data_IF_445415636226
#
_entry.id   IF_445415636226
#
_cell.length_a   1.000
_cell.length_b   1.000
_cell.length_c   1.000
_cell.angle_alpha   90.00
_cell.angle_beta   90.00
_cell.angle_gamma   90.00
#
_symmetry.space_group_name_H-M   'P 1'
#
loop_
_entity.id
_entity.type
_entity.pdbx_description
1 polymer ?
#
# COMPACT_ATOMS: atom_id res chain seq x y z
N UNK A 1 15.80 -36.13 -6.37
CA UNK A 1 16.23 -35.48 -6.93
C UNK A 1 15.23 -33.97 -6.92
N UNK A 2 16.13 -32.23 -7.01
CA UNK A 2 16.20 -31.58 -6.59
C UNK A 2 15.35 -30.89 -7.47
N UNK A 3 14.07 -30.17 -8.31
CA UNK A 3 13.02 -29.56 -9.26
C UNK A 3 13.39 -27.75 -9.06
N UNK A 4 12.93 -27.24 -10.16
CA UNK A 4 12.58 -26.31 -10.10
C UNK A 4 11.41 -25.89 -9.69
N UNK A 5 10.73 -25.31 -9.14
CA UNK A 5 9.32 -25.03 -9.18
C UNK A 5 8.56 -24.29 -10.00
N UNK A 6 7.34 -24.60 -10.81
CA UNK A 6 6.46 -23.60 -11.77
C UNK A 6 6.54 -21.95 -10.47
N UNK A 7 7.25 -21.01 -11.18
CA UNK A 7 7.37 -19.48 -10.92
C UNK A 7 5.97 -18.72 -11.64
N UNK A 8 4.97 -18.03 -11.31
CA UNK A 8 4.35 -16.49 -11.59
C UNK A 8 4.99 -15.94 -10.76
N UNK A 9 4.68 -14.38 -11.77
CA UNK A 9 5.29 -13.37 -11.22
C UNK A 9 4.23 -12.05 -11.39
N UNK A 10 4.24 -11.03 -10.88
CA UNK A 10 3.46 -9.34 -11.39
C UNK A 10 4.40 -8.55 -10.48
N UNK A 11 4.11 -7.42 -10.39
CA UNK A 11 4.12 -6.56 -10.12
C UNK A 11 3.24 -5.32 -9.99
N UNK A 12 3.96 -4.26 -9.45
CA UNK A 12 3.20 -3.22 -8.69
C UNK A 12 4.27 -1.63 -9.06
N UNK A 13 3.89 -0.59 -9.05
CA UNK A 13 4.81 0.27 -8.97
C UNK A 13 5.61 0.56 -7.47
N UNK A 14 4.98 -0.13 -6.45
CA UNK A 14 5.81 -0.22 -5.16
C UNK A 14 6.41 -1.60 -4.64
N UNK A 15 5.78 -2.80 -5.28
CA UNK A 15 5.58 -4.17 -4.79
C UNK A 15 5.93 -5.10 -6.18
N UNK A 16 6.30 -6.28 -6.05
CA UNK A 16 6.36 -7.34 -6.89
C UNK A 16 5.67 -9.03 -6.02
N UNK A 17 5.28 -9.30 -6.65
CA UNK A 17 4.53 -10.75 -6.54
C UNK A 17 5.42 -11.78 -6.87
N UNK A 18 5.98 -12.46 -5.88
CA UNK A 18 5.82 -13.99 -6.88
C UNK A 18 5.43 -14.77 -5.89
N UNK A 19 4.84 -15.95 -7.03
CA UNK A 19 4.20 -17.15 -6.31
C UNK A 19 4.91 -18.32 -7.03
N UNK A 20 5.07 -19.26 -6.26
CA UNK A 20 5.64 -20.64 -5.98
C UNK A 20 4.63 -21.52 -6.43
N UNK A 21 4.45 -22.31 -7.64
CA UNK A 21 3.07 -23.22 -7.82
C UNK A 21 3.28 -24.48 -7.38
N UNK A 22 3.78 -24.57 -5.76
CA UNK A 22 3.87 -25.78 -5.76
C UNK A 22 3.06 -26.61 -4.44
N UNK A 23 2.02 -27.47 -4.27
CA UNK A 23 1.27 -27.49 -3.31
C UNK A 23 1.78 -28.40 -2.33
N UNK A 24 0.97 -28.80 -1.23
CA UNK A 24 0.82 -29.37 -0.12
C UNK A 24 2.48 -29.17 0.41
N UNK A 25 2.87 -28.30 0.33
CA UNK A 25 4.51 -27.85 1.25
C UNK A 25 4.23 -27.52 2.64
N UNK A 26 5.24 -28.06 3.39
CA UNK A 26 5.16 -28.38 4.82
C UNK A 26 6.27 -27.54 5.06
N UNK A 27 5.96 -26.16 5.89
CA UNK A 27 6.93 -25.27 6.50
C UNK A 27 8.54 -25.09 5.03
N UNK A 28 8.19 -24.23 4.71
CA UNK A 28 8.99 -24.17 3.49
C UNK A 28 10.16 -22.91 3.85
N UNK A 29 11.34 -23.22 3.45
CA UNK A 29 12.19 -22.50 3.86
C UNK A 29 12.68 -21.59 2.76
N UNK A 30 12.56 -20.32 3.01
CA UNK A 30 12.07 -19.14 2.11
C UNK A 30 13.28 -17.97 3.21
N UNK A 31 14.71 -17.43 2.24
CA UNK A 31 15.09 -16.56 2.35
C UNK A 31 15.00 -14.90 1.22
N UNK A 32 14.75 -14.47 2.06
CA UNK A 32 14.45 -13.00 1.40
C UNK A 32 15.57 -12.28 1.38
N UNK A 33 16.83 -11.90 0.99
CA UNK A 33 17.48 -10.99 1.09
C UNK A 33 17.57 -9.67 -0.42
N UNK A 34 18.45 -8.42 -0.34
CA UNK A 34 18.43 -7.39 -0.91
C UNK A 34 18.42 -7.83 -2.30
N UNK A 35 19.30 -8.84 -2.70
CA UNK A 35 19.71 -8.77 -4.25
C UNK A 35 18.87 -10.03 -4.79
N UNK A 36 18.57 -11.58 -3.85
CA UNK A 36 18.23 -12.73 -4.28
C UNK A 36 16.90 -13.00 -3.31
N UNK A 37 16.33 -14.21 -3.65
CA UNK A 37 15.54 -15.09 -3.15
C UNK A 37 15.47 -16.31 -3.44
N UNK A 38 16.05 -16.99 -1.66
CA UNK A 38 15.82 -18.34 -2.01
C UNK A 38 14.65 -19.13 -1.19
N UNK A 39 14.50 -19.65 -1.82
CA UNK A 39 13.31 -20.82 -1.96
C UNK A 39 13.92 -22.33 -1.88
N UNK A 40 13.20 -23.11 -0.75
CA UNK A 40 13.77 -24.45 -0.43
C UNK A 40 12.54 -25.04 0.06
N UNK A 41 11.88 -26.01 -0.38
CA UNK A 41 10.92 -26.42 -0.03
C UNK A 41 11.23 -28.34 -0.66
N UNK A 42 10.05 -28.71 0.40
CA UNK A 42 9.50 -30.37 0.43
C UNK A 42 8.04 -30.53 0.00
N UNK A 43 7.65 -30.61 -0.47
CA UNK A 43 6.26 -31.23 -1.12
C UNK A 43 6.11 -32.28 -0.45
N UNK A 44 4.55 -32.73 -0.13
CA UNK A 44 3.74 -33.59 0.54
C UNK A 44 4.08 -34.99 -0.19
N UNK A 45 4.49 -34.87 -1.48
CA UNK A 45 4.47 -36.06 -2.96
C UNK A 45 6.13 -36.91 -2.35
N UNK A 46 7.15 -35.96 -1.78
CA UNK A 46 8.14 -36.17 -1.40
C UNK A 46 9.55 -35.65 -2.40
N UNK A 47 8.56 -34.88 -3.54
CA UNK A 47 9.39 -33.84 -4.58
C UNK A 47 10.42 -32.70 -3.93
N UNK A 48 11.36 -32.75 -4.03
CA UNK A 48 12.36 -31.16 -2.96
C UNK A 48 11.83 -30.41 -4.17
N UNK A 49 11.68 -29.50 -4.07
CA UNK A 49 11.77 -27.95 -4.80
C UNK A 49 12.73 -26.67 -4.10
N UNK A 50 14.11 -26.34 -4.92
CA UNK A 50 14.94 -25.29 -4.71
C UNK A 50 15.35 -24.58 -5.99
N UNK A 51 15.04 -23.67 -5.89
CA UNK A 51 15.59 -22.04 -6.93
C UNK A 51 15.97 -20.99 -5.76
N UNK A 52 17.09 -20.19 -6.34
CA UNK A 52 17.92 -19.16 -5.97
C UNK A 52 17.31 -17.98 -7.60
N UNK A 53 16.56 -17.01 -7.17
CA UNK A 53 16.08 -16.38 -7.92
C UNK A 53 16.75 -14.94 -7.87
N UNK A 54 17.82 -14.32 -8.47
CA UNK A 54 18.74 -13.10 -8.35
C UNK A 54 17.58 -12.16 -9.31
N UNK A 55 17.53 -11.16 -8.00
CA UNK A 55 16.20 -9.96 -8.91
C UNK A 55 17.11 -9.07 -10.15
N UNK A 56 16.36 -8.39 -10.70
CA UNK A 56 16.70 -7.50 -11.23
C UNK A 56 17.35 -6.02 -10.85
N UNK A 57 17.06 -5.57 -9.40
CA UNK A 57 17.09 -4.43 -8.51
C UNK A 57 16.94 -5.15 -6.99
N UNK A 58 17.68 -4.16 -6.06
CA UNK A 58 17.30 -4.02 -4.72
C UNK A 58 16.02 -3.97 -4.25
N UNK A 59 15.29 -5.11 -3.19
CA UNK A 59 14.43 -4.68 -2.59
C UNK A 59 14.52 -4.65 -1.16
N UNK A 60 13.60 -4.22 -0.04
CA UNK A 60 13.75 -4.07 1.10
C UNK A 60 13.21 -5.40 1.86
N UNK A 61 13.84 -6.52 2.26
CA UNK A 61 13.44 -7.54 3.16
C UNK A 61 12.42 -7.63 3.98
N UNK A 62 12.90 -6.19 4.83
CA UNK A 62 12.30 -6.13 6.38
C UNK A 62 10.88 -6.15 6.25
N UNK A 63 10.20 -5.21 5.06
CA UNK A 63 9.15 -4.76 4.69
C UNK A 63 8.21 -5.77 3.61
N UNK A 64 8.68 -6.56 3.56
CA UNK A 64 8.54 -7.95 2.25
C UNK A 64 7.89 -9.16 3.27
N UNK A 65 6.80 -9.54 2.83
CA UNK A 65 6.22 -10.65 3.57
C UNK A 65 5.77 -11.72 2.75
N UNK A 66 5.84 -12.99 3.49
CA UNK A 66 5.60 -14.32 3.19
C UNK A 66 4.19 -14.96 3.48
N UNK A 67 3.44 -15.64 2.36
CA UNK A 67 2.35 -16.36 2.84
C UNK A 67 2.27 -17.94 2.24
N UNK A 68 2.37 -18.43 3.07
CA UNK A 68 2.05 -20.04 2.53
C UNK A 68 1.03 -20.18 2.41
N UNK A 69 0.10 -20.37 1.49
CA UNK A 69 -1.04 -21.74 1.70
C UNK A 69 -1.10 -23.12 1.14
N UNK A 70 -2.04 -24.31 1.18
CA UNK A 70 -1.35 -25.35 0.76
C UNK A 70 -1.84 -25.52 -0.86
N UNK A 71 -2.06 -24.46 -1.45
CA UNK A 71 -2.64 -24.86 -2.95
C UNK A 71 -0.89 -23.91 -3.43
N UNK A 72 0.24 -23.21 -2.78
CA UNK A 72 1.20 -22.00 -3.22
C UNK A 72 1.44 -20.92 -2.11
N UNK A 73 2.83 -20.92 -2.62
CA UNK A 73 3.91 -20.15 -1.44
C UNK A 73 3.29 -18.45 -2.30
N UNK A 74 3.14 -17.47 -2.01
CA UNK A 74 3.14 -16.28 -2.47
C UNK A 74 3.79 -15.23 -1.32
N UNK A 75 5.31 -14.46 -2.13
CA UNK A 75 5.92 -13.86 -1.75
C UNK A 75 5.36 -12.67 -2.16
N UNK A 76 5.14 -11.31 -1.07
CA UNK A 76 5.11 -10.02 -1.93
C UNK A 76 6.45 -9.45 -1.42
N UNK A 77 7.54 -8.66 -2.55
CA UNK A 77 8.45 -7.76 -1.94
C UNK A 77 8.09 -6.60 -2.05
N UNK A 78 8.88 -5.97 -1.10
CA UNK A 78 8.33 -4.54 -1.39
C UNK A 78 9.75 -3.49 -2.20
N UNK A 79 9.76 -2.76 -3.29
CA UNK A 79 10.69 -2.80 -3.58
C UNK A 79 11.26 -1.44 -3.10
N UNK A 80 12.73 -0.62 -3.34
CA UNK A 80 12.83 0.72 -2.38
C UNK A 80 11.63 1.84 -2.70
N UNK A 81 12.45 2.65 -1.79
CA UNK A 81 11.58 3.61 -1.66
C UNK A 81 11.34 4.90 -3.38
N UNK A 82 12.75 4.46 -3.52
CA UNK A 82 13.51 5.09 -4.54
C UNK A 82 13.19 4.61 -5.88
N UNK A 83 12.76 3.12 -6.19
CA UNK A 83 12.59 2.39 -7.32
C UNK A 83 11.01 1.92 -7.36
N UNK A 84 10.56 3.59 -8.21
CA UNK A 84 9.13 3.39 -8.89
C UNK A 84 9.20 2.69 -10.15
N UNK A 85 9.68 2.58 -10.84
CA UNK A 85 10.04 2.10 -12.48
C UNK A 85 9.41 0.56 -12.22
N UNK A 86 8.67 0.24 -13.32
CA UNK A 86 8.76 -0.69 -13.44
C UNK A 86 9.62 -1.90 -14.46
N UNK A 87 9.85 -3.03 -13.47
CA UNK A 87 10.73 -3.69 -13.77
C UNK A 87 10.37 -4.57 -15.48
N UNK A 88 11.70 -4.44 -15.89
CA UNK A 88 11.09 -5.47 -17.51
C UNK A 88 11.32 -6.94 -17.49
N UNK A 89 12.00 -6.95 -16.44
CA UNK A 89 12.48 -8.89 -16.21
C UNK A 89 12.14 -8.56 -14.58
N UNK A 90 12.02 -10.13 -13.97
CA UNK A 90 11.77 -10.26 -12.44
C UNK A 90 13.76 -10.80 -12.24
N UNK A 91 14.52 -11.19 -12.71
CA UNK A 91 16.01 -11.55 -13.01
C UNK A 91 16.65 -10.91 -13.55
N UNK A 92 17.77 -10.60 -12.86
CA UNK A 92 19.03 -9.68 -13.21
C UNK A 92 19.25 -10.29 -14.74
N UNK A 93 19.41 -11.28 -15.20
CA UNK A 93 19.84 -11.93 -16.57
C UNK A 93 18.23 -11.75 -17.14
N UNK A 94 18.64 -11.12 -18.43
CA UNK A 94 17.57 -11.25 -19.25
C UNK A 94 17.77 -12.48 -20.26
N UNK A 95 17.46 -13.81 -19.46
CA UNK A 95 17.10 -15.35 -19.42
C UNK A 95 15.47 -15.94 -19.66
N UNK A 96 15.20 -16.09 -20.66
CA UNK A 96 14.09 -16.73 -20.87
C UNK A 96 14.09 -18.35 -20.05
N UNK A 97 13.38 -17.96 -18.82
CA UNK A 97 13.50 -19.10 -17.75
C UNK A 97 12.42 -19.80 -17.69
N UNK A 98 12.07 -20.95 -18.33
CA UNK A 98 11.44 -21.87 -18.96
C UNK A 98 10.19 -22.32 -17.61
N UNK A 99 10.54 -22.20 -16.60
CA UNK A 99 9.63 -22.08 -15.01
C UNK A 99 9.69 -20.82 -14.59
N UNK A 100 9.61 -19.44 -15.34
CA UNK A 100 9.24 -18.08 -14.68
C UNK A 100 7.94 -17.97 -15.90
N UNK A 101 6.82 -17.41 -15.55
CA UNK A 101 5.83 -17.06 -16.29
C UNK A 101 4.82 -15.64 -15.40
N UNK A 102 4.61 -14.78 -16.18
CA UNK A 102 3.88 -13.77 -16.06
C UNK A 102 2.07 -13.84 -15.10
N UNK A 103 2.08 -13.57 -13.83
CA UNK A 103 0.95 -14.21 -13.61
C UNK A 103 -0.34 -13.17 -13.60
N UNK A 104 -1.01 -13.51 -15.14
CA UNK A 104 -2.16 -12.62 -15.40
C UNK A 104 -3.37 -12.38 -14.87
N UNK A 105 -3.41 -12.99 -13.74
CA UNK A 105 -4.64 -12.90 -12.39
C UNK A 105 -4.29 -11.55 -11.76
N UNK A 106 -2.66 -11.48 -11.75
CA UNK A 106 -2.64 -10.11 -10.86
C UNK A 106 -1.68 -8.81 -11.63
N UNK A 107 -1.36 -9.15 -13.09
CA UNK A 107 -1.12 -8.35 -13.70
C UNK A 107 -1.88 -7.35 -14.37
N UNK A 108 -1.46 -5.67 -13.78
CA UNK A 108 -1.96 -4.26 -14.08
C UNK A 108 -0.83 -3.65 -15.25
N UNK A 109 -1.83 -3.40 -15.60
CA UNK A 109 -0.68 -1.77 -16.91
C UNK A 109 -0.07 -0.72 -16.20
N UNK A 110 0.61 0.00 -16.66
CA UNK A 110 1.41 0.66 -15.57
C UNK A 110 0.53 1.87 -15.58
N UNK A 111 -0.27 2.84 -16.58
CA UNK A 111 -0.90 3.67 -16.12
C UNK A 111 -2.37 3.03 -15.96
N UNK A 112 -2.70 1.73 -15.21
CA UNK A 112 -3.81 1.42 -14.60
C UNK A 112 -3.79 1.47 -12.79
N UNK A 113 -2.45 1.32 -12.57
CA UNK A 113 -2.24 0.92 -11.42
C UNK A 113 -2.27 2.47 -10.12
N UNK A 114 -2.00 3.47 -11.18
CA UNK A 114 -1.90 5.28 -10.70
C UNK A 114 -3.69 5.00 -10.08
N UNK A 115 -4.84 4.06 -10.26
CA UNK A 115 -5.96 4.45 -9.97
C UNK A 115 -6.36 3.65 -8.83
N UNK A 116 -5.59 2.74 -8.25
CA UNK A 116 -5.50 1.50 -7.54
C UNK A 116 -4.99 1.73 -6.14
N UNK A 117 -4.13 3.01 -6.08
CA UNK A 117 -3.51 3.24 -5.21
C UNK A 117 -4.02 4.21 -4.44
N UNK A 118 -5.25 4.82 -4.80
CA UNK A 118 -6.76 5.76 -4.38
C UNK A 118 -7.81 5.02 -3.31
N UNK A 119 -7.30 3.70 -3.60
CA UNK A 119 -8.20 2.59 -2.63
C UNK A 119 -7.32 1.99 -1.57
N UNK A 120 -6.27 2.35 -0.57
CA UNK A 120 -6.26 2.32 0.50
C UNK A 120 -7.25 2.47 1.28
N UNK A 121 -7.97 1.48 1.83
CA UNK A 121 -9.10 1.35 2.08
C UNK A 121 -8.97 1.71 3.70
N UNK A 122 -10.02 2.61 4.15
CA UNK A 122 -10.19 3.67 5.42
C UNK A 122 -10.20 1.93 6.69
N UNK A 123 -10.11 1.17 6.05
CA UNK A 123 -10.26 0.04 7.09
C UNK A 123 -8.49 -0.64 7.74
N UNK A 124 -7.72 -0.14 6.75
CA UNK A 124 -6.32 -0.47 7.41
C UNK A 124 -5.63 0.45 8.57
N UNK A 125 -6.14 1.63 8.24
CA UNK A 125 -5.81 2.55 9.58
C UNK A 125 -6.27 2.35 10.52
N UNK A 126 -7.09 1.26 10.81
CA UNK A 126 -7.76 0.43 12.34
C UNK A 126 -6.72 -0.13 13.08
N UNK A 127 -6.07 -0.52 12.02
CA UNK A 127 -5.28 -2.02 12.75
C UNK A 127 -3.22 -1.70 13.10
N UNK A 128 -3.53 -0.29 12.87
CA UNK A 128 -1.83 -0.23 13.63
C UNK A 128 -1.70 0.95 15.14
N UNK A 129 -1.74 -0.56 15.72
CA UNK A 129 -1.88 -0.53 17.26
C UNK A 129 -0.40 0.79 18.07
N UNK A 130 0.30 1.02 16.84
CA UNK A 130 1.61 1.47 17.12
C UNK A 130 1.58 2.78 17.19
N UNK A 131 1.64 3.56 18.61
CA UNK A 131 1.69 4.76 19.07
C UNK A 131 0.90 5.96 18.96
N UNK A 132 -0.39 5.88 18.48
CA UNK A 132 -1.02 6.43 18.50
C UNK A 132 -0.98 7.79 19.65
N UNK A 133 -0.59 7.49 20.95
CA UNK A 133 0.03 8.39 22.29
C UNK A 133 1.03 8.95 22.11
N UNK A 134 1.68 8.12 21.30
CA UNK A 134 3.43 8.75 21.14
C UNK A 134 3.02 9.69 19.76
N UNK A 135 2.54 9.85 19.05
CA UNK A 135 2.04 10.26 17.98
C UNK A 135 1.24 11.81 18.72
N UNK A 136 0.34 11.81 19.62
CA UNK A 136 -0.28 12.42 20.13
C UNK A 136 0.45 13.27 21.00
N UNK A 137 1.66 12.70 21.73
CA UNK A 137 1.94 13.51 22.79
C UNK A 137 3.45 14.31 21.79
N UNK A 138 3.93 13.66 20.56
CA UNK A 138 4.13 14.62 19.93
C UNK A 138 3.76 15.67 19.49
N UNK A 139 2.48 15.90 18.75
CA UNK A 139 1.47 16.35 18.32
C UNK A 139 1.30 17.65 18.87
N UNK A 140 1.02 17.34 20.42
CA UNK A 140 0.76 18.42 21.64
C UNK A 140 2.24 19.07 22.05
N UNK A 141 3.47 18.69 22.24
CA UNK A 141 4.68 19.38 22.33
C UNK A 141 4.76 20.42 21.16
N UNK A 142 4.62 19.96 20.12
CA UNK A 142 4.65 21.24 19.13
C UNK A 142 3.64 21.96 19.25
N UNK A 143 3.08 21.79 19.83
CA UNK A 143 1.40 22.67 19.64
C UNK A 143 2.17 23.68 21.05
N UNK A 144 2.76 23.10 22.00
CA UNK A 144 3.37 23.89 22.99
C UNK A 144 4.27 24.70 22.90
N UNK A 145 4.84 24.19 21.62
CA UNK A 145 6.64 24.62 21.47
C UNK A 145 6.15 25.98 20.19
N UNK A 146 5.07 25.31 19.14
CA UNK A 146 4.69 26.81 18.39
C UNK A 146 3.89 28.15 18.99
N UNK A 147 3.07 27.97 20.08
CA UNK A 147 2.39 28.71 20.52
C UNK A 147 0.98 28.44 19.84
N UNK A 148 0.06 28.08 20.67
CA UNK A 148 -0.82 27.75 20.83
C UNK A 148 -1.81 29.06 19.97
N UNK A 149 -1.90 30.01 20.44
CA UNK A 149 -2.32 31.56 20.10
C UNK A 149 -2.26 31.90 18.82
N UNK A 150 -0.57 31.42 18.09
CA UNK A 150 -0.54 32.05 16.85
C UNK A 150 -1.83 31.85 15.53
N UNK A 151 -1.20 30.57 16.16
CA UNK A 151 -2.66 29.24 14.95
C UNK A 151 -4.19 29.68 15.29
N UNK A 152 -4.12 30.06 16.40
CA UNK A 152 -6.01 30.72 16.82
C UNK A 152 -6.01 31.86 16.20
N UNK A 153 -4.80 32.69 16.30
CA UNK A 153 -5.08 34.31 15.54
C UNK A 153 -5.27 34.19 14.12
N UNK A 154 -4.19 33.55 13.81
CA UNK A 154 -4.45 33.21 11.96
C UNK A 154 -5.60 32.79 11.68
N UNK A 155 -6.19 31.76 12.34
CA UNK A 155 -7.55 31.20 11.90
C UNK A 155 -8.53 31.97 12.22
N UNK A 156 -8.24 32.88 13.16
CA UNK A 156 -9.27 33.89 13.44
C UNK A 156 -9.37 35.21 12.35
N UNK A 157 -8.08 35.70 12.15
CA UNK A 157 -7.75 36.32 11.25
C UNK A 157 -8.31 35.87 9.84
N UNK A 158 -7.63 34.98 9.55
CA UNK A 158 -8.60 34.24 7.90
C UNK A 158 -10.18 34.49 7.81
N UNK A 159 -10.84 33.46 8.98
CA UNK A 159 -12.44 33.78 9.22
C UNK A 159 -12.80 35.00 8.63
N UNK A 160 -12.42 36.06 9.86
CA UNK A 160 -12.50 37.31 10.02
C UNK A 160 -12.63 38.29 8.42
N UNK A 161 -11.13 38.07 7.74
CA UNK A 161 -11.44 38.02 6.30
C UNK A 161 -12.08 37.90 5.42
N UNK A 162 -12.03 36.81 5.72
CA UNK A 162 -13.72 35.67 4.99
C UNK A 162 -14.87 36.34 4.76
N UNK A 163 -14.96 36.93 5.90
CA UNK A 163 -16.80 37.65 6.72
C UNK A 163 -16.51 38.97 6.24
N UNK A 164 -15.16 39.74 5.77
CA UNK A 164 -15.33 40.99 6.16
C UNK A 164 -15.10 41.41 3.93
N UNK A 165 -14.54 40.49 3.82
CA UNK A 165 -14.30 40.28 1.85
C UNK A 165 -15.69 39.99 1.29
N UNK A 166 -16.73 39.36 2.16
CA UNK A 166 -18.36 39.25 1.98
C UNK A 166 -17.73 38.44 0.33
N UNK A 167 -17.39 37.04 0.70
CA UNK A 167 -17.16 36.02 -0.51
C UNK A 167 -18.39 35.12 0.14
N UNK A 168 -19.88 35.84 0.05
CA UNK A 168 -20.50 35.01 0.41
C UNK A 168 -21.76 35.50 -0.96
N UNK A 169 -21.43 35.72 -1.88
CA UNK A 169 -23.17 36.14 -2.91
C UNK A 169 -23.78 34.85 -3.29
N UNK A 170 -25.05 34.92 -2.17
CA UNK A 170 -25.87 36.05 -1.87
C UNK A 170 -26.65 35.89 -0.94
N UNK A 171 -26.26 36.13 0.39
CA UNK A 171 -26.94 36.02 1.60
C UNK A 171 -28.59 35.98 1.28
N UNK A 172 -29.35 36.94 0.45
CA UNK A 172 -30.98 36.91 0.40
C UNK A 172 -31.57 36.00 -0.45
N UNK A 173 -30.90 35.16 -0.86
CA UNK A 173 -31.87 33.99 -1.08
C UNK A 173 -32.08 33.08 -0.37
N UNK A 174 -31.65 32.66 0.76
CA UNK A 174 -31.71 31.62 1.43
C UNK A 174 -32.52 31.91 2.80
N UNK A 175 -32.69 33.22 3.33
CA UNK A 175 -33.39 34.06 3.95
C UNK A 175 -34.91 34.16 3.85
N UNK A 176 -34.99 33.81 2.41
CA UNK A 176 -36.52 34.25 1.45
C UNK A 176 -37.15 32.58 1.79
N UNK A 177 -36.53 31.62 1.94
CA UNK A 177 -37.09 30.49 1.75
C UNK A 177 -37.28 29.75 3.27
N UNK A 178 -36.37 30.60 4.14
CA UNK A 178 -36.73 29.85 5.70
C UNK A 178 -38.19 30.67 6.41
N UNK A 179 -37.91 32.08 5.57
CA UNK A 179 -39.14 32.79 6.62
C UNK A 179 -40.65 32.31 6.07
N UNK A 180 -40.91 31.55 5.03
CA UNK A 180 -42.20 30.72 4.76
C UNK A 180 -42.34 29.51 5.67
N UNK A 181 -41.63 28.79 6.57
CA UNK A 181 -41.68 27.72 7.01
C UNK A 181 -42.55 28.11 8.40
N UNK A 182 -42.14 29.16 8.92
CA UNK A 182 -42.30 29.88 10.23
C UNK A 182 -44.16 30.53 10.11
N UNK A 183 -44.79 30.56 8.94
CA UNK A 183 -46.15 30.77 9.24
C UNK A 183 -46.88 29.77 9.34
N UNK A 184 -46.61 28.24 10.12
CA UNK A 184 -47.72 27.35 10.25
C UNK A 184 -47.36 26.51 11.12
N UNK A 185 -47.19 27.08 12.42
CA UNK A 185 -47.91 26.99 14.07
C UNK A 185 -48.31 28.27 14.46
N UNK A 186 -49.44 28.52 14.03
CA UNK A 186 -50.99 28.90 14.79
C UNK A 186 -51.77 29.76 14.18
N UNK A 187 -53.19 29.01 13.94
CA UNK A 187 -54.37 29.30 12.95
C UNK A 187 -54.25 28.85 11.34
#
# INVERSE_FOLDING_TARGET
>A
MTQIPPVIWAQRKDKIFITYCVENVKDPKIDIEASEVKFDAVASDKKHYSIDIKLFKEINPEKSTKTVSDRQIELVLKKQEDDTAFWPYLTKEKQKNHWLKVDFNKWVDEDEDDEELNILSFKDINDLDVNRELIRTKINTIFYITGYDELNAIKQNIIQNIIQHNIVPFVNILYFFNRKKKLYHYE
#
